data_IF_622873583712
#
_entry.id   IF_622873583712
#
_cell.length_a   1.000
_cell.length_b   1.000
_cell.length_c   1.000
_cell.angle_alpha   90.00
_cell.angle_beta   90.00
_cell.angle_gamma   90.00
#
_symmetry.space_group_name_H-M   'P 1'
#
loop_
_entity.id
_entity.type
_entity.pdbx_description
1 polymer ?
#
# COMPACT_ATOMS: atom_id res chain seq x y z
N UNK A 1 18.35 -28.57 3.70
CA UNK A 1 19.19 -27.43 4.14
C UNK A 1 18.83 -26.65 5.06
N UNK A 2 17.56 -25.27 4.59
CA UNK A 2 16.78 -24.55 5.53
C UNK A 2 16.09 -25.12 6.22
N UNK A 3 15.65 -26.25 6.20
CA UNK A 3 15.03 -26.84 6.95
C UNK A 3 15.49 -27.91 7.79
N UNK A 4 16.82 -27.73 7.64
CA UNK A 4 17.44 -29.14 8.86
C UNK A 4 17.41 -28.40 10.55
N UNK A 5 16.49 -29.41 11.31
CA UNK A 5 16.48 -29.44 12.68
C UNK A 5 15.01 -29.13 13.07
N UNK A 6 14.35 -29.11 11.92
CA UNK A 6 13.03 -28.63 12.66
C UNK A 6 11.86 -30.08 12.24
N UNK A 7 12.29 -31.09 12.79
CA UNK A 7 11.20 -32.37 12.65
C UNK A 7 10.20 -32.29 13.01
N UNK A 8 9.21 -31.54 14.46
CA UNK A 8 8.47 -31.28 14.69
C UNK A 8 7.27 -30.26 13.56
N UNK A 9 7.84 -29.34 13.36
CA UNK A 9 7.23 -28.79 11.61
C UNK A 9 7.20 -29.53 10.95
N UNK A 10 7.99 -30.08 9.99
CA UNK A 10 7.89 -31.31 9.28
C UNK A 10 6.52 -32.11 9.56
N UNK A 11 6.00 -32.29 10.55
CA UNK A 11 4.98 -33.22 10.88
C UNK A 11 3.95 -32.61 10.50
N UNK A 12 4.02 -31.50 10.66
CA UNK A 12 2.66 -30.75 10.17
C UNK A 12 2.40 -31.04 8.76
N UNK A 13 3.56 -30.88 7.89
CA UNK A 13 2.89 -30.62 6.61
C UNK A 13 2.65 -32.13 5.93
N UNK A 14 1.54 -32.91 5.74
CA UNK A 14 1.32 -34.44 5.14
C UNK A 14 0.56 -34.76 3.98
N UNK A 15 -0.08 -33.09 3.81
CA UNK A 15 -1.13 -32.86 2.78
C UNK A 15 -0.67 -31.38 1.48
N UNK A 16 -1.46 -30.92 0.78
CA UNK A 16 -1.17 -29.79 0.15
C UNK A 16 -2.10 -28.71 1.01
N UNK A 17 -3.62 -29.78 1.70
CA UNK A 17 -4.08 -28.83 2.55
C UNK A 17 -3.36 -28.40 3.42
N UNK A 18 -2.20 -29.16 3.98
CA UNK A 18 -1.57 -28.56 5.52
C UNK A 18 -0.57 -27.25 5.03
N UNK A 19 -0.21 -27.20 4.11
CA UNK A 19 0.53 -26.28 3.37
C UNK A 19 -0.18 -24.91 3.09
N UNK A 20 -1.06 -25.31 2.09
CA UNK A 20 -1.96 -23.75 2.09
C UNK A 20 -2.53 -23.13 3.73
N UNK A 21 -2.49 -23.96 4.45
CA UNK A 21 -3.15 -23.49 5.78
C UNK A 21 -1.95 -22.92 6.77
N UNK A 22 -0.98 -23.09 6.81
CA UNK A 22 0.40 -23.13 7.31
C UNK A 22 1.31 -22.55 6.52
N UNK A 23 0.45 -21.41 5.40
CA UNK A 23 1.80 -21.38 4.49
C UNK A 23 2.93 -20.45 5.11
N UNK A 24 2.52 -19.79 5.91
CA UNK A 24 3.79 -19.01 6.55
C UNK A 24 4.90 -19.64 6.87
N UNK A 25 4.13 -20.84 7.91
CA UNK A 25 5.66 -21.79 8.45
C UNK A 25 6.16 -22.33 7.24
N UNK A 26 5.43 -23.00 6.19
CA UNK A 26 5.93 -23.57 5.35
C UNK A 26 6.90 -22.82 4.66
N UNK A 27 6.79 -21.50 4.22
CA UNK A 27 7.37 -20.54 3.61
C UNK A 27 9.16 -20.31 4.64
N UNK A 28 8.96 -19.90 6.24
CA UNK A 28 9.95 -19.71 6.44
C UNK A 28 10.72 -21.41 6.68
N UNK A 29 10.00 -22.59 6.27
CA UNK A 29 11.06 -23.84 5.76
C UNK A 29 11.86 -23.87 5.13
N UNK A 30 11.64 -23.14 4.02
CA UNK A 30 11.62 -22.99 2.81
C UNK A 30 12.85 -21.76 2.49
N UNK A 31 12.59 -21.08 3.69
CA UNK A 31 13.80 -19.84 4.13
C UNK A 31 13.49 -18.47 2.86
N UNK A 32 12.38 -18.61 2.94
CA UNK A 32 11.53 -16.94 2.10
C UNK A 32 12.23 -15.88 2.85
N UNK A 33 12.66 -14.99 1.79
CA UNK A 33 13.15 -13.70 2.91
C UNK A 33 11.69 -13.06 3.49
N UNK A 34 11.79 -12.77 4.77
CA UNK A 34 11.32 -11.86 5.28
C UNK A 34 10.88 -10.38 4.84
N UNK A 35 10.01 -9.69 4.27
CA UNK A 35 9.71 -8.26 4.06
C UNK A 35 9.02 -7.36 4.80
N UNK A 36 9.26 -6.00 4.24
CA UNK A 36 8.80 -5.32 5.19
C UNK A 36 7.18 -4.60 5.15
N UNK A 37 6.63 -5.74 6.04
CA UNK A 37 4.83 -5.92 5.27
C UNK A 37 4.37 -5.25 4.36
N UNK A 38 4.76 -6.24 3.45
CA UNK A 38 4.23 -6.07 1.83
C UNK A 38 2.62 -5.96 2.10
N UNK A 39 1.66 -5.31 1.71
CA UNK A 39 0.46 -4.70 1.32
C UNK A 39 -0.35 -5.27 -0.23
N UNK A 40 -0.21 -4.12 -0.79
CA UNK A 40 -1.03 -4.01 -1.99
C UNK A 40 0.04 -4.82 -3.62
N UNK A 41 -0.48 -5.29 -4.44
CA UNK A 41 0.61 -6.03 -5.61
C UNK A 41 -0.16 -5.54 -6.81
N UNK A 42 0.33 -4.77 -7.73
CA UNK A 42 0.28 -4.25 -9.23
C UNK A 42 1.34 -5.09 -10.50
N UNK A 43 0.54 -4.94 -11.57
CA UNK A 43 1.07 -5.41 -13.20
C UNK A 43 0.94 -4.16 -13.87
N UNK A 44 2.53 -3.53 -13.94
CA UNK A 44 2.06 -2.84 -15.14
C UNK A 44 2.20 -2.96 -16.28
N UNK A 45 0.69 -2.00 -16.66
CA UNK A 45 0.26 -2.86 -18.21
C UNK A 45 1.24 -1.73 -19.23
N UNK A 46 2.45 -1.41 -18.70
CA UNK A 46 3.40 -0.93 -19.91
C UNK A 46 4.14 -2.40 -20.17
N UNK A 47 4.93 -2.87 -19.44
CA UNK A 47 6.15 -3.79 -19.54
C UNK A 47 5.88 -5.17 -18.47
N UNK A 48 4.75 -5.22 -17.95
CA UNK A 48 4.29 -6.52 -17.74
C UNK A 48 5.39 -6.86 -15.85
N UNK A 49 5.68 -5.14 -15.17
CA UNK A 49 6.89 -5.16 -14.02
C UNK A 49 5.78 -5.15 -12.82
N UNK A 50 6.21 -5.94 -11.90
CA UNK A 50 5.34 -6.09 -10.76
C UNK A 50 6.31 -5.13 -9.58
N UNK A 51 4.75 -4.23 -9.21
CA UNK A 51 5.00 -3.82 -7.84
C UNK A 51 4.41 -4.38 -7.01
N UNK A 52 5.38 -3.74 -5.58
CA UNK A 52 4.77 -4.33 -4.36
C UNK A 52 4.63 -3.20 -2.98
N UNK A 53 3.79 -2.89 -2.51
CA UNK A 53 3.80 -1.85 -1.78
C UNK A 53 4.15 -2.28 -0.54
N UNK A 54 4.88 -1.61 0.31
CA UNK A 54 5.76 -2.29 1.95
C UNK A 54 6.20 -1.42 2.52
N UNK A 55 5.02 -1.21 3.48
CA UNK A 55 3.93 -0.25 4.07
C UNK A 55 4.92 0.59 5.68
N UNK A 56 5.74 -0.47 6.00
CA UNK A 56 6.84 0.06 7.06
C UNK A 56 6.91 -1.34 7.42
N UNK A 57 8.52 -1.09 8.34
CA UNK A 57 9.00 -2.06 9.73
C UNK A 57 10.05 -0.97 10.85
N UNK A 58 9.65 -0.66 11.43
CA UNK A 58 9.91 0.23 12.60
C UNK A 58 11.38 -0.94 13.09
N UNK A 59 11.01 -2.03 13.21
CA UNK A 59 11.99 -2.82 14.14
C UNK A 59 13.14 -3.13 12.53
N UNK A 60 13.00 -2.99 11.56
CA UNK A 60 13.97 -3.29 10.72
C UNK A 60 14.51 -2.04 10.39
N UNK A 61 14.13 -0.48 11.02
CA UNK A 61 14.46 0.47 10.46
C UNK A 61 14.24 1.03 9.24
N UNK A 62 12.83 0.75 8.54
CA UNK A 62 12.22 1.09 7.22
C UNK A 62 10.71 2.17 7.80
N UNK A 63 11.52 3.03 8.53
CA UNK A 63 10.13 3.46 9.10
C UNK A 63 8.52 3.90 8.47
N UNK A 64 9.28 4.49 7.04
CA UNK A 64 8.60 4.94 6.35
C UNK A 64 7.74 4.11 4.91
N UNK A 65 8.74 3.23 4.94
CA UNK A 65 7.74 2.23 3.97
C UNK A 65 8.74 2.55 2.23
N UNK A 66 8.20 1.87 1.41
CA UNK A 66 8.77 1.78 0.19
C UNK A 66 7.80 0.81 -1.14
N UNK A 67 7.95 0.96 -1.88
CA UNK A 67 7.73 0.44 -3.51
C UNK A 67 8.49 -0.52 -3.97
N UNK A 68 8.36 -1.63 -3.94
CA UNK A 68 9.61 -2.92 -4.82
C UNK A 68 8.52 -2.65 -5.95
N UNK A 69 9.68 -2.90 -7.31
CA UNK A 69 9.54 -3.53 -8.64
C UNK A 69 10.40 -4.49 -8.56
N UNK A 70 9.51 -5.44 -9.57
CA UNK A 70 10.07 -6.78 -9.85
C UNK A 70 10.14 -6.89 -11.56
N UNK A 71 11.30 -7.79 -11.81
CA UNK A 71 11.33 -7.64 -12.67
C UNK A 71 11.42 -9.24 -13.49
N UNK A 72 10.70 -9.81 -13.68
CA UNK A 72 10.67 -11.23 -14.40
C UNK A 72 11.53 -11.80 -15.24
N UNK A 73 12.50 -12.90 -14.92
CA UNK A 73 13.13 -13.43 -16.00
C UNK A 73 12.61 -13.33 -17.24
N UNK A 74 12.81 -12.67 -18.35
CA UNK A 74 12.40 -12.96 -19.42
C UNK A 74 11.13 -12.29 -19.85
N UNK A 75 10.73 -11.50 -19.00
CA UNK A 75 9.20 -11.35 -19.56
C UNK A 75 8.29 -12.43 -19.09
N UNK A 76 8.60 -13.31 -18.37
CA UNK A 76 8.28 -14.68 -18.28
C UNK A 76 7.34 -14.41 -16.38
N UNK A 77 5.91 -14.14 -16.29
CA UNK A 77 5.40 -14.25 -15.24
C UNK A 77 5.42 -15.97 -14.55
N UNK A 78 5.71 -17.21 -15.48
CA UNK A 78 6.18 -18.10 -14.81
C UNK A 78 7.64 -18.63 -14.49
N UNK A 79 8.46 -17.55 -14.43
CA UNK A 79 9.76 -17.83 -14.30
C UNK A 79 9.90 -17.65 -12.81
N UNK A 80 11.31 -18.75 -12.31
CA UNK A 80 11.64 -18.90 -10.87
C UNK A 80 12.51 -17.81 -10.51
N UNK A 81 12.93 -16.78 -11.31
CA UNK A 81 14.11 -15.72 -11.10
C UNK A 81 13.47 -14.20 -11.52
N UNK A 82 13.87 -13.52 -10.96
CA UNK A 82 13.51 -11.92 -11.02
C UNK A 82 14.75 -10.99 -10.49
N UNK A 83 14.59 -9.84 -11.31
CA UNK A 83 15.93 -8.81 -10.32
C UNK A 83 14.66 -7.87 -10.19
N UNK A 84 14.91 -7.11 -9.05
CA UNK A 84 14.34 -5.93 -8.52
C UNK A 84 15.16 -4.74 -8.26
N UNK A 85 14.11 -3.62 -8.11
CA UNK A 85 14.66 -2.56 -7.65
C UNK A 85 13.56 -1.98 -6.63
N UNK A 86 14.21 -0.56 -5.52
CA UNK A 86 13.49 -0.13 -4.85
C UNK A 86 12.89 0.98 -5.42
N UNK A 87 11.56 0.87 -6.21
CA UNK A 87 10.98 2.07 -6.98
C UNK A 87 10.84 3.41 -6.58
N UNK A 88 10.08 3.39 -5.41
CA UNK A 88 9.86 4.88 -4.45
C UNK A 88 10.36 4.19 -3.66
N UNK A 89 11.15 4.98 -2.15
CA UNK A 89 11.00 4.97 -0.80
C UNK A 89 10.28 6.32 -0.47
N UNK A 90 9.54 5.50 0.82
CA UNK A 90 8.81 6.67 1.48
C UNK A 90 9.62 7.28 2.22
N UNK A 91 9.31 8.92 2.65
CA UNK A 91 10.32 9.39 3.88
C UNK A 91 10.19 10.78 3.19
N UNK A 92 10.60 11.84 4.31
CA UNK A 92 10.45 13.20 4.03
C UNK A 92 10.77 13.83 2.84
N UNK A 93 12.25 13.08 2.29
CA UNK A 93 12.25 13.49 0.38
C UNK A 93 11.49 13.26 -0.65
N UNK A 94 11.15 12.21 -0.52
CA UNK A 94 9.67 12.05 -1.27
C UNK A 94 8.48 11.97 -0.98
N UNK A 95 8.16 12.71 0.00
CA UNK A 95 7.04 13.64 0.64
C UNK A 95 6.19 12.38 0.80
N UNK A 96 6.00 11.23 0.90
CA UNK A 96 5.04 10.03 0.80
C UNK A 96 5.69 9.54 2.60
N UNK A 97 4.81 8.53 3.29
CA UNK A 97 4.68 7.30 3.92
C UNK A 97 3.60 6.45 3.38
N UNK A 98 4.45 5.19 4.68
CA UNK A 98 3.30 4.45 4.79
C UNK A 98 2.34 3.46 3.03
N UNK A 99 3.25 3.83 1.95
CA UNK A 99 2.15 3.59 0.83
C UNK A 99 1.93 1.75 1.27
N UNK A 100 0.58 1.84 0.93
CA UNK A 100 -0.70 0.73 0.78
C UNK A 100 -0.84 0.34 -0.39
N UNK A 101 -2.38 0.66 -0.66
CA UNK A 101 -2.91 0.47 -1.96
C UNK A 101 -2.24 1.01 -3.02
N UNK A 102 -2.08 -0.20 -4.46
CA UNK A 102 -1.34 0.32 -5.37
C UNK A 102 -2.60 0.62 -6.25
N UNK A 103 -2.33 1.30 -7.84
CA UNK A 103 -3.47 1.02 -8.61
C UNK A 103 -3.15 1.81 -10.34
N UNK A 104 -2.77 1.19 -11.54
CA UNK A 104 -1.73 1.82 -12.62
C UNK A 104 -3.01 2.92 -13.70
N UNK A 105 -2.69 4.22 -14.09
CA UNK A 105 -3.57 3.92 -14.96
C UNK A 105 -3.25 3.49 -16.47
N UNK A 106 -3.72 4.32 -17.64
CA UNK A 106 -3.46 3.84 -18.59
C UNK A 106 -2.58 4.29 -19.42
N UNK A 107 -1.58 5.31 -19.01
CA UNK A 107 -0.19 5.85 -19.09
C UNK A 107 0.63 5.37 -18.21
N UNK A 108 0.61 4.34 -17.47
CA UNK A 108 1.34 3.89 -16.66
C UNK A 108 1.88 4.55 -15.07
N UNK A 109 1.22 5.48 -14.86
CA UNK A 109 1.49 6.18 -13.82
C UNK A 109 0.93 5.05 -12.55
N UNK A 110 2.21 4.84 -11.34
CA UNK A 110 1.83 4.22 -10.47
C UNK A 110 0.88 4.89 -9.62
N UNK A 111 -0.51 4.75 -8.94
CA UNK A 111 -1.19 5.48 -8.17
C UNK A 111 -1.10 4.92 -6.51
N UNK A 112 -0.76 5.21 -5.86
CA UNK A 112 -0.48 4.69 -4.10
C UNK A 112 -1.41 5.60 -3.31
N UNK A 113 -2.02 4.80 -2.75
CA UNK A 113 -2.23 5.66 -1.25
C UNK A 113 -1.88 5.14 -0.19
N UNK A 114 -1.63 6.20 1.17
CA UNK A 114 -0.93 6.05 2.29
C UNK A 114 -1.88 5.52 3.95
N UNK A 115 -1.20 5.00 4.24
CA UNK A 115 -1.39 4.25 6.00
C UNK A 115 -0.91 4.58 6.88
N UNK A 116 -0.36 5.63 7.20
CA UNK A 116 0.12 6.04 8.12
C UNK A 116 -1.34 6.15 9.72
N UNK A 117 -0.96 5.27 10.59
CA UNK A 117 -1.50 5.02 11.30
C UNK A 117 -2.33 6.30 12.11
N UNK A 118 -3.69 6.28 12.51
CA UNK A 118 -3.98 7.96 12.85
C UNK A 118 -3.28 8.34 14.33
N UNK A 119 -2.90 7.14 15.63
CA UNK A 119 -2.17 7.74 16.80
C UNK A 119 -0.66 8.47 16.35
N UNK A 120 -0.08 8.04 15.37
CA UNK A 120 1.40 8.31 14.45
C UNK A 120 1.02 9.76 13.78
N UNK A 121 0.11 9.88 12.95
CA UNK A 121 0.00 11.29 11.93
C UNK A 121 0.33 12.46 12.61
N UNK A 122 0.75 13.39 12.05
CA UNK A 122 1.35 14.42 12.57
C UNK A 122 2.10 14.54 13.88
N UNK A 123 2.84 13.38 13.66
CA UNK A 123 4.12 13.33 15.16
C UNK A 123 5.32 12.71 14.70
N UNK A 124 6.48 12.79 15.88
CA UNK A 124 7.16 11.91 15.36
C UNK A 124 8.12 12.41 14.18
N UNK A 125 8.52 11.16 13.49
CA UNK A 125 8.68 11.19 12.02
C UNK A 125 7.61 11.34 11.02
N UNK A 126 6.65 11.25 11.57
CA UNK A 126 5.55 11.42 10.32
C UNK A 126 4.89 12.59 10.42
N UNK A 127 5.55 13.36 11.45
CA UNK A 127 5.44 15.51 11.20
C UNK A 127 4.96 15.81 9.97
N UNK A 128 5.82 15.44 9.24
CA UNK A 128 6.10 16.56 7.66
C UNK A 128 4.81 15.60 6.86
N UNK A 129 3.91 14.61 7.02
CA UNK A 129 3.25 14.26 5.68
C UNK A 129 1.81 14.85 5.94
N UNK A 130 1.74 15.12 6.83
CA UNK A 130 0.24 15.68 7.26
C UNK A 130 -1.03 13.97 7.43
N UNK A 131 -2.26 14.79 7.20
CA UNK A 131 -3.01 13.51 6.43
C UNK A 131 -2.60 12.45 5.69
N UNK A 132 -2.97 11.18 5.99
CA UNK A 132 -2.96 10.41 4.80
C UNK A 132 -3.51 11.21 3.31
N UNK A 133 -2.78 10.15 1.92
CA UNK A 133 -2.76 10.95 0.83
C UNK A 133 -2.54 9.54 -0.07
N UNK A 134 -3.05 10.29 -1.49
CA UNK A 134 -3.31 9.54 -2.78
C UNK A 134 -2.19 10.64 -3.42
N UNK A 135 -0.87 9.39 -4.26
CA UNK A 135 -0.02 10.09 -4.73
C UNK A 135 0.11 9.15 -5.77
N UNK A 136 0.48 10.04 -7.19
CA UNK A 136 0.59 9.59 -8.38
C UNK A 136 2.22 9.95 -8.32
N UNK A 137 2.76 9.09 -9.09
CA UNK A 137 4.19 8.33 -9.15
C UNK A 137 4.42 8.01 -10.95
N UNK A 138 5.50 8.74 -11.59
CA UNK A 138 5.48 7.99 -13.06
C UNK A 138 6.84 6.93 -12.99
N UNK A 139 6.31 5.91 -13.39
CA UNK A 139 6.92 5.07 -14.07
C UNK A 139 8.25 5.30 -15.16
N UNK A 140 8.43 5.90 -15.61
CA UNK A 140 9.46 6.80 -16.81
C UNK A 140 9.20 7.62 -17.11
N UNK A 141 10.17 8.35 -18.02
CA UNK A 141 10.38 9.62 -17.86
C UNK A 141 11.07 10.22 -17.18
N UNK A 142 11.27 11.22 -17.05
CA UNK A 142 11.92 12.54 -16.07
C UNK A 142 12.00 12.41 -15.12
N UNK A 143 10.79 12.41 -14.62
CA UNK A 143 10.39 11.94 -12.81
C UNK A 143 9.47 10.70 -12.41
N UNK A 144 10.68 9.60 -13.27
CA UNK A 144 11.05 8.40 -12.38
C UNK A 144 10.56 8.44 -11.22
N UNK A 145 9.51 7.92 -10.29
CA UNK A 145 9.88 7.47 -9.26
C UNK A 145 9.48 9.03 -7.92
N UNK A 146 9.24 10.24 -8.93
CA UNK A 146 8.98 11.11 -8.11
C UNK A 146 7.60 11.24 -7.44
N UNK A 147 7.14 11.43 -6.29
CA UNK A 147 5.61 11.48 -5.87
C UNK A 147 4.92 13.09 -5.78
N UNK A 148 3.71 12.53 -6.75
CA UNK A 148 3.01 13.88 -7.17
C UNK A 148 1.93 13.26 -6.25
N UNK A 149 1.60 14.47 -5.01
CA UNK A 149 0.34 14.35 -4.17
C UNK A 149 -0.99 14.78 -5.12
N UNK A 150 -2.08 13.92 -5.22
CA UNK A 150 -3.06 14.20 -5.83
C UNK A 150 -4.38 14.66 -4.63
N UNK A 151 -4.52 13.78 -3.74
CA UNK A 151 -5.42 13.77 -2.58
C UNK A 151 -4.94 13.83 -1.30
N UNK A 152 -5.51 14.50 -0.19
CA UNK A 152 -5.57 14.33 1.38
C UNK A 152 -6.96 13.68 1.62
N UNK A 153 -6.57 12.74 2.35
CA UNK A 153 -7.38 11.79 3.40
C UNK A 153 -8.01 13.00 4.29
N UNK A 154 -9.34 12.68 5.20
CA UNK A 154 -10.02 13.48 5.69
C UNK A 154 -8.81 13.04 6.91
N UNK A 155 -9.09 14.14 7.97
CA UNK A 155 -8.74 13.61 9.92
C UNK A 155 -8.85 12.14 10.44
N UNK A 156 -7.81 11.25 10.29
CA UNK A 156 -7.64 10.53 11.00
C UNK A 156 -8.09 9.41 10.20
N UNK A 157 -7.89 9.15 8.90
CA UNK A 157 -8.40 8.07 8.15
C UNK A 157 -7.17 8.11 7.31
N UNK A 158 -7.33 6.89 6.73
CA UNK A 158 -6.60 6.30 5.33
C UNK A 158 -7.45 6.57 4.11
N UNK A 159 -6.62 6.58 2.96
CA UNK A 159 -7.33 6.09 1.35
C UNK A 159 -6.98 4.97 1.23
N UNK A 160 -7.95 4.02 0.60
CA UNK A 160 -7.81 2.64 0.10
C UNK A 160 -8.75 2.56 -0.77
N UNK A 161 -8.20 0.90 -1.60
CA UNK A 161 -9.02 0.76 -2.78
C UNK A 161 -9.18 2.07 -3.92
N UNK A 162 -8.06 2.22 -4.26
CA UNK A 162 -8.19 3.20 -5.53
C UNK A 162 -8.82 2.14 -7.04
N UNK A 163 -9.75 2.64 -7.49
CA UNK A 163 -10.20 1.78 -8.78
C UNK A 163 -10.61 3.22 -9.69
N UNK A 164 -10.00 3.01 -10.99
CA UNK A 164 -10.20 3.92 -12.47
C UNK A 164 -11.27 3.23 -12.77
N UNK A 165 -12.53 4.14 -13.57
CA UNK A 165 -13.52 3.54 -14.41
C UNK A 165 -12.48 3.19 -15.45
N UNK A 166 -13.02 2.78 -16.98
CA UNK A 166 -12.47 1.72 -17.73
C UNK A 166 -11.80 3.37 -18.89
N UNK A 167 -12.62 4.30 -18.91
CA UNK A 167 -12.32 5.28 -19.47
C UNK A 167 -11.70 6.28 -18.86
N UNK A 168 -11.23 6.11 -17.50
CA UNK A 168 -10.48 6.75 -16.45
C UNK A 168 -11.07 8.05 -16.42
N UNK A 169 -12.43 8.39 -16.63
CA UNK A 169 -13.01 10.01 -16.47
C UNK A 169 -13.22 9.88 -14.98
N UNK A 170 -13.44 9.00 -13.93
CA UNK A 170 -13.99 8.82 -12.34
C UNK A 170 -12.74 7.76 -12.26
N UNK A 171 -12.33 8.37 -11.05
CA UNK A 171 -11.83 7.53 -10.28
C UNK A 171 -12.43 6.98 -8.65
N UNK A 172 -12.41 6.34 -8.84
CA UNK A 172 -13.14 5.69 -6.93
C UNK A 172 -11.99 5.56 -6.14
N UNK A 173 -12.71 6.01 -4.42
CA UNK A 173 -11.23 5.87 -3.77
C UNK A 173 -12.38 6.08 -2.30
N UNK A 174 -11.88 4.75 -1.55
CA UNK A 174 -12.15 4.66 -0.19
C UNK A 174 -11.65 5.54 0.70
N UNK A 175 -12.49 6.06 1.66
CA UNK A 175 -11.80 6.70 2.88
C UNK A 175 -12.21 5.93 3.88
N UNK A 176 -11.20 5.04 4.05
CA UNK A 176 -11.70 4.32 5.77
C UNK A 176 -11.13 5.29 7.15
N UNK A 177 -12.48 4.76 8.08
CA UNK A 177 -12.03 5.05 9.44
C UNK A 177 -12.04 6.52 9.73
N UNK A 178 -12.90 7.06 9.18
CA UNK A 178 -12.31 8.66 9.56
C UNK A 178 -12.63 9.11 11.10
N UNK A 179 -11.34 9.40 11.66
CA UNK A 179 -11.90 9.72 13.41
C UNK A 179 -11.86 8.97 14.00
N UNK A 180 -10.88 7.75 13.66
CA UNK A 180 -9.84 6.87 14.22
C UNK A 180 -9.88 6.96 15.41
N UNK A 181 -9.41 7.73 16.34
CA UNK A 181 -9.04 8.41 17.41
C UNK A 181 -9.97 8.82 18.50
N UNK A 182 -11.31 8.93 18.25
CA UNK A 182 -12.56 9.44 18.69
C UNK A 182 -12.58 8.60 19.91
N UNK A 183 -12.32 9.33 21.00
CA UNK A 183 -12.90 8.47 22.12
C UNK A 183 -14.16 9.19 22.58
N UNK A 184 -15.01 9.80 22.25
CA UNK A 184 -16.20 10.33 22.31
C UNK A 184 -17.27 10.54 21.40
N UNK A 185 -18.13 9.57 21.29
CA UNK A 185 -19.00 9.60 20.24
C UNK A 185 -19.88 10.95 20.05
N UNK A 186 -20.16 11.85 21.13
CA UNK A 186 -20.84 12.60 20.89
C UNK A 186 -20.09 14.02 20.50
N UNK A 187 -18.73 14.15 20.50
CA UNK A 187 -17.52 14.62 19.95
C UNK A 187 -16.59 14.54 19.69
N UNK A 188 -16.82 13.74 18.12
CA UNK A 188 -15.78 13.07 17.10
C UNK A 188 -14.87 14.00 16.81
N UNK A 189 -13.50 13.04 16.59
CA UNK A 189 -12.43 14.39 16.61
C UNK A 189 -12.10 14.35 14.55
N UNK A 190 -13.48 13.74 13.68
CA UNK A 190 -13.12 13.83 12.42
C UNK A 190 -15.00 13.67 12.29
N UNK A 191 -15.68 14.78 11.57
CA UNK A 191 -17.47 14.80 11.14
C UNK A 191 -17.39 14.39 9.79
N UNK A 192 -16.70 14.06 8.95
CA UNK A 192 -16.07 13.46 7.28
C UNK A 192 -17.17 12.20 7.22
N UNK A 193 -17.70 11.86 6.26
CA UNK A 193 -18.65 13.05 5.11
C UNK A 193 -19.38 13.63 6.11
N UNK A 194 -19.46 15.11 6.17
CA UNK A 194 -20.17 15.99 6.45
C UNK A 194 -21.98 16.18 5.77
N UNK A 195 -22.56 15.11 6.91
CA UNK A 195 -23.77 15.07 5.98
C UNK A 195 -25.29 15.96 6.55
N UNK A 196 -25.65 16.14 6.03
CA UNK A 196 -26.87 16.98 6.61
C UNK A 196 -27.63 16.95 7.65
N UNK A 197 -27.34 17.36 9.49
CA UNK A 197 -27.72 16.73 10.32
C UNK A 197 -27.28 15.56 11.25
N UNK A 198 -26.22 15.17 10.85
CA UNK A 198 -24.98 14.41 12.18
C UNK A 198 -23.75 14.73 12.31
N UNK A 199 -23.15 14.71 13.03
CA UNK A 199 -21.57 14.81 13.19
C UNK A 199 -20.81 13.75 12.91
N UNK A 200 -21.81 12.27 12.75
CA UNK A 200 -20.63 11.10 13.23
C UNK A 200 -20.51 10.25 11.88
N UNK A 201 -19.35 10.54 12.00
CA UNK A 201 -18.46 10.24 10.72
C UNK A 201 -18.35 8.68 10.00
N UNK A 202 -18.22 8.44 8.66
CA UNK A 202 -18.68 7.46 7.75
C UNK A 202 -17.59 6.93 6.98
N UNK A 203 -16.94 5.91 6.89
CA UNK A 203 -15.73 5.04 6.10
C UNK A 203 -17.01 5.55 5.10
N UNK A 204 -16.99 6.10 3.54
CA UNK A 204 -17.08 5.97 2.29
C UNK A 204 -16.82 6.13 1.08
N UNK A 205 -17.32 5.66 0.08
CA UNK A 205 -16.43 5.90 -1.33
C UNK A 205 -16.58 7.09 -1.76
N UNK A 206 -15.58 7.75 -2.72
CA UNK A 206 -16.00 9.02 -3.24
C UNK A 206 -15.81 8.77 -4.70
N UNK A 207 -16.41 9.15 -5.53
CA UNK A 207 -16.20 9.32 -6.85
C UNK A 207 -15.73 10.80 -7.53
N UNK A 208 -14.18 10.89 -7.92
CA UNK A 208 -13.37 11.51 -7.95
C UNK A 208 -13.68 11.99 -10.09
N UNK A 209 -13.78 13.01 -10.32
CA UNK A 209 -13.93 13.34 -11.66
C UNK A 209 -13.61 14.12 -12.11
N UNK A 210 -13.43 14.99 -13.11
CA UNK A 210 -12.64 15.66 -14.47
C UNK A 210 -11.26 15.85 -14.43
N UNK A 211 -11.18 14.10 -14.57
CA UNK A 211 -9.79 14.09 -15.16
C UNK A 211 -9.78 14.08 -16.70
N UNK A 212 -8.55 14.83 -17.06
CA UNK A 212 -7.81 14.76 -18.92
C UNK A 212 -7.11 14.29 -19.00
N UNK A 213 -7.26 12.78 -19.44
CA UNK A 213 -5.79 12.06 -19.78
C UNK A 213 -5.85 12.44 -21.46
#
# INVERSE_FOLDING_TARGET
>A
EKAAGKADLLETFQTQGDVVVNAHDAAILLGATPTDRPEDVEISPLDGTVFIAHTNNDKHGNIHGHITRFFEKDEDHGAESFEFEIFAAGGRQSGFSAPDNLTFDSNANLWTVTDISSSKLNSGAWTSFGNNGMFMIPTIGRDKGEAFQFASAPKEAELTGPSFTPNEKTLFLSVQHPGEETKDKANPTSTWPQVRGGNTPRPSVVAITGFKF
#
